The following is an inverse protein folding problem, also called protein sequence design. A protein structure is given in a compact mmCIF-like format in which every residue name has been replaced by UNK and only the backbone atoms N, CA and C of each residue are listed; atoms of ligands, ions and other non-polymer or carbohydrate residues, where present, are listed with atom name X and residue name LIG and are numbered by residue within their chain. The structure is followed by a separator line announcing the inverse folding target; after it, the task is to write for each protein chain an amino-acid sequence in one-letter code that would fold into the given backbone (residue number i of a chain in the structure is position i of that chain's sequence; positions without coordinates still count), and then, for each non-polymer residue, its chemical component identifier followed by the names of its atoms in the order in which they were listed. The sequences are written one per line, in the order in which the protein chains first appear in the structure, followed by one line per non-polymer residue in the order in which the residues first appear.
data_IF_057020953728
#
_entry.id   IF_057020953728
#
_cell.length_a   1.000
_cell.length_b   1.000
_cell.length_c   1.000
_cell.angle_alpha   90.00
_cell.angle_beta   90.00
_cell.angle_gamma   90.00
#
_symmetry.space_group_name_H-M   'P 1'
#
loop_
_entity.id
_entity.type
_entity.pdbx_description
1 polymer ?
#
# COMPACT_ATOMS: atom_id res chain seq x y z
N UNK A 1 16.98 9.72 -13.64
CA UNK A 1 17.17 9.14 -12.18
C UNK A 1 15.49 10.00 -11.12
N UNK A 2 14.47 9.81 -11.37
CA UNK A 2 13.48 10.04 -10.96
C UNK A 2 13.38 9.43 -9.83
N UNK A 3 13.33 9.89 -8.43
CA UNK A 3 12.72 9.43 -7.20
C UNK A 3 11.07 9.80 -7.17
N UNK A 4 10.30 8.76 -7.44
CA UNK A 4 8.81 8.93 -7.83
C UNK A 4 8.54 8.17 -5.99
N UNK A 5 9.15 8.87 -4.86
CA UNK A 5 8.73 8.24 -3.86
C UNK A 5 8.63 9.63 -2.92
N UNK A 6 7.15 9.51 -3.16
CA UNK A 6 6.42 10.77 -2.09
C UNK A 6 6.43 10.27 -0.38
N UNK A 7 7.04 11.08 0.14
CA UNK A 7 6.62 10.55 2.04
C UNK A 7 5.27 10.82 2.22
N UNK A 8 4.54 9.94 2.95
CA UNK A 8 3.01 10.28 2.99
C UNK A 8 3.51 11.18 4.52
N UNK A 9 3.00 9.61 5.20
CA UNK A 9 3.32 9.72 6.90
C UNK A 9 3.87 8.83 7.46
N UNK A 10 3.91 8.42 8.91
CA UNK A 10 4.46 7.43 9.54
C UNK A 10 3.03 7.16 11.24
N UNK A 11 2.90 5.73 11.14
CA UNK A 11 2.34 4.71 11.62
C UNK A 11 3.36 3.80 12.43
N UNK A 12 3.01 3.25 13.98
CA UNK A 12 3.51 2.01 14.55
C UNK A 12 2.87 0.96 13.72
N UNK A 13 3.25 0.15 13.65
CA UNK A 13 3.06 -1.23 13.79
C UNK A 13 1.99 -1.77 14.83
N UNK A 14 0.93 -1.76 14.83
CA UNK A 14 -0.02 -2.35 16.11
C UNK A 14 0.14 -3.61 16.65
N UNK A 15 -0.29 -4.19 17.61
CA UNK A 15 -0.49 -4.95 18.00
C UNK A 15 -1.06 -6.28 17.36
N UNK A 16 -2.19 -5.75 16.33
CA UNK A 16 -2.82 -6.93 15.85
C UNK A 16 -2.56 -6.67 14.22
N UNK A 17 -1.03 -6.55 14.42
CA UNK A 17 -0.21 -6.41 13.15
C UNK A 17 -0.70 -5.17 12.15
N UNK A 18 -1.72 -4.25 12.56
CA UNK A 18 -2.20 -3.51 11.29
C UNK A 18 -1.61 -2.19 11.76
N UNK A 19 -1.66 -1.58 9.99
CA UNK A 19 -1.07 -0.80 9.45
C UNK A 19 -1.73 0.42 9.26
N UNK A 20 -2.00 1.66 9.62
CA UNK A 20 -2.68 3.02 8.82
C UNK A 20 -2.24 3.18 7.90
N UNK A 21 -3.41 3.32 6.97
CA UNK A 21 -2.55 3.92 5.23
C UNK A 21 -3.11 5.62 5.18
N UNK A 22 -2.50 5.87 4.75
CA UNK A 22 -2.41 7.72 4.87
C UNK A 22 -3.59 8.11 4.33
N UNK A 23 -4.19 9.02 4.41
CA UNK A 23 -5.58 9.66 3.75
C UNK A 23 -5.50 9.94 2.41
N UNK A 24 -4.66 10.33 1.88
CA UNK A 24 -3.74 10.71 0.72
C UNK A 24 -3.89 9.32 -0.35
N UNK A 25 -3.51 8.31 -0.05
CA UNK A 25 -3.76 7.22 -0.68
C UNK A 25 -4.92 6.95 -1.73
N UNK A 26 -6.09 7.91 -0.68
CA UNK A 26 -7.37 7.31 -1.86
C UNK A 26 -7.36 8.34 -2.82
N UNK A 27 -7.01 9.15 -2.85
CA UNK A 27 -6.97 9.33 -3.85
C UNK A 27 -5.93 9.94 -5.26
N UNK A 28 -4.76 9.21 -4.44
CA UNK A 28 -3.42 9.23 -4.86
C UNK A 28 -3.35 8.05 -6.16
N UNK A 29 -4.33 7.01 -5.27
CA UNK A 29 -4.34 5.58 -5.75
C UNK A 29 -5.91 5.46 -6.42
N UNK A 30 -6.67 6.00 -6.39
CA UNK A 30 -8.32 6.16 -6.63
C UNK A 30 -8.69 4.93 -6.13
N UNK A 31 -8.88 4.71 -5.22
CA UNK A 31 -9.41 3.17 -4.57
C UNK A 31 -10.21 3.84 -3.38
N UNK A 32 -10.98 2.59 -2.99
CA UNK A 32 -12.43 2.94 -1.65
C UNK A 32 -11.99 1.83 -0.48
N UNK A 33 -12.11 2.48 0.73
CA UNK A 33 -12.25 1.82 1.96
C UNK A 33 -13.18 0.46 1.66
N UNK A 34 -12.96 -0.28 2.35
CA UNK A 34 -13.45 -1.34 2.37
C UNK A 34 -14.31 -2.28 1.07
N UNK A 35 -13.69 -1.89 0.31
CA UNK A 35 -13.63 -2.36 -1.47
C UNK A 35 -12.62 -2.83 -2.08
N UNK A 36 -11.70 -1.72 -2.12
CA UNK A 36 -9.88 -2.28 -3.02
C UNK A 36 -9.16 -3.38 -2.40
N UNK A 37 -8.98 -4.36 -2.93
CA UNK A 37 -7.74 -5.69 -2.15
C UNK A 37 -6.20 -4.96 -2.48
N UNK A 38 -5.34 -4.92 -1.97
CA UNK A 38 -3.86 -4.59 -1.83
C UNK A 38 -2.97 -6.31 -1.87
N UNK A 39 -2.45 -6.26 -3.08
CA UNK A 39 -1.38 -6.97 -3.05
C UNK A 39 -0.38 -6.87 -2.21
N UNK A 40 0.20 -7.19 -1.13
CA UNK A 40 1.45 -7.21 -0.47
C UNK A 40 2.84 -7.92 -1.16
N UNK A 41 3.86 -7.62 -1.31
CA UNK A 41 4.83 -7.72 -2.28
C UNK A 41 6.29 -7.73 -0.87
N UNK A 42 7.06 -8.98 -0.30
CA UNK A 42 8.13 -8.40 0.32
C UNK A 42 9.19 -8.09 -0.92
N UNK A 43 10.35 -6.92 -0.65
CA UNK A 43 10.97 -6.59 -0.95
C UNK A 43 12.21 -6.42 -0.60
N UNK A 44 12.87 -7.88 -0.87
CA UNK A 44 14.10 -8.32 0.79
C UNK A 44 15.43 -7.42 0.39
N UNK A 45 15.69 -6.73 -0.71
CA UNK A 45 16.74 -5.79 -0.92
C UNK A 45 16.98 -3.91 -0.42
N UNK A 46 15.66 -3.91 -0.13
CA UNK A 46 14.81 -2.63 0.64
C UNK A 46 14.36 -2.48 1.84
N UNK A 47 14.27 -3.73 1.99
CA UNK A 47 13.53 -4.24 3.36
C UNK A 47 12.49 -3.60 3.03
N UNK A 48 11.38 -3.69 2.28
CA UNK A 48 10.75 -2.81 2.71
C UNK A 48 9.32 -3.44 2.31
N UNK A 49 8.12 -3.41 2.51
CA UNK A 49 6.83 -4.13 1.81
C UNK A 49 6.10 -3.52 0.79
N UNK A 50 5.90 -3.62 -0.39
CA UNK A 50 5.40 -2.80 -1.52
C UNK A 50 3.70 -3.33 -1.81
N UNK A 51 2.94 -2.32 -1.48
CA UNK A 51 1.46 -2.65 -1.90
C UNK A 51 1.18 -2.34 -3.02
N UNK A 52 0.26 -3.00 -3.64
CA UNK A 52 -0.31 -2.78 -4.94
C UNK A 52 -1.62 -2.93 -4.90
N UNK A 53 -2.32 -2.34 -6.31
CA UNK A 53 -4.16 -2.46 -5.92
C UNK A 53 -3.73 -3.43 -6.54
N UNK A 54 -5.03 -4.56 -5.93
CA UNK A 54 -5.17 -5.94 -6.92
C UNK A 54 -6.28 -5.48 -8.56
N UNK A 55 -5.91 -5.52 -9.33
CA UNK A 55 -6.15 -5.60 -10.89
C UNK A 55 -7.32 -6.67 -10.73
N UNK A 56 -8.62 -6.36 -10.59
CA UNK A 56 -9.32 -7.96 -10.75
C UNK A 56 -9.45 -8.16 -12.19
N UNK A 57 -8.27 -8.78 -12.78
CA UNK A 57 -7.48 -9.04 -14.35
C UNK A 57 -7.32 -10.31 -14.48
N UNK A 58 -7.31 -11.37 -13.49
CA UNK A 58 -7.47 -12.67 -13.91
C UNK A 58 -7.84 -13.49 -12.74
N UNK A 59 -9.34 -14.48 -13.10
CA UNK A 59 -9.61 -15.71 -12.12
C UNK A 59 -9.16 -15.58 -10.51
N UNK A 60 -10.35 -15.63 -9.85
CA UNK A 60 -10.49 -16.86 -8.70
C UNK A 60 -10.84 -17.75 -9.11
#
# INVERSE_FOLDING_TARGET
MIKNKVYLDTYILQQDMRVRLPKSVLSNLQIEKGKTYFDIYLDSDNKSLIFKVHEDGNER
#
